data_IF_171829084334
#
_entry.id   IF_171829084334
#
_cell.length_a   1.000
_cell.length_b   1.000
_cell.length_c   1.000
_cell.angle_alpha   90.00
_cell.angle_beta   90.00
_cell.angle_gamma   90.00
#
_symmetry.space_group_name_H-M   'P 1'
#
loop_
_entity.id
_entity.type
_entity.pdbx_description
1 polymer ?
#
# COMPACT_ATOMS: atom_id res chain seq x y z
N UNK A 1 -43.35 -35.84 -9.80
CA UNK A 1 -42.82 -34.43 -10.03
C UNK A 1 -42.04 -34.35 -8.99
N UNK A 2 -41.01 -35.12 -8.85
CA UNK A 2 -39.79 -34.66 -7.25
C UNK A 2 -39.24 -33.46 -7.30
N UNK A 3 -39.59 -32.19 -7.01
CA UNK A 3 -38.91 -31.18 -7.14
C UNK A 3 -38.81 -30.33 -5.83
N UNK A 4 -38.02 -31.24 -4.84
CA UNK A 4 -37.75 -31.15 -3.15
C UNK A 4 -36.22 -30.60 -2.89
N UNK A 5 -35.65 -32.18 -2.97
CA UNK A 5 -34.53 -32.01 -2.47
C UNK A 5 -33.25 -31.72 -3.41
N UNK A 6 -33.41 -31.69 -4.73
CA UNK A 6 -32.46 -31.26 -5.23
C UNK A 6 -32.33 -29.76 -5.19
N UNK A 7 -33.47 -29.06 -4.90
CA UNK A 7 -34.06 -27.46 -5.24
C UNK A 7 -32.88 -26.94 -3.85
N UNK A 8 -33.42 -28.22 -2.50
CA UNK A 8 -32.40 -27.59 -1.42
C UNK A 8 -30.95 -27.51 -1.20
N UNK A 9 -30.41 -28.64 -2.18
CA UNK A 9 -29.20 -28.90 -2.61
C UNK A 9 -28.44 -27.55 -3.57
N UNK A 10 -29.37 -27.25 -4.48
CA UNK A 10 -28.86 -25.98 -5.39
C UNK A 10 -28.92 -24.95 -4.52
N UNK A 11 -29.67 -24.59 -3.58
CA UNK A 11 -29.83 -23.34 -2.60
C UNK A 11 -28.87 -23.80 -1.39
N UNK A 12 -28.53 -24.76 -1.08
CA UNK A 12 -27.37 -24.92 -0.33
C UNK A 12 -26.07 -24.87 -0.73
N UNK A 13 -25.90 -25.47 -1.96
CA UNK A 13 -24.55 -25.09 -2.53
C UNK A 13 -24.26 -23.71 -3.17
N UNK A 14 -25.62 -23.06 -3.39
CA UNK A 14 -25.09 -21.74 -3.92
C UNK A 14 -25.22 -20.42 -2.59
N UNK A 15 -25.36 -21.00 -1.51
CA UNK A 15 -25.07 -20.11 -0.41
C UNK A 15 -23.76 -20.28 0.22
N UNK A 16 -22.68 -21.41 -0.62
CA UNK A 16 -21.21 -21.68 -0.44
C UNK A 16 -20.88 -20.91 -1.63
N UNK A 17 -21.14 -20.44 -2.92
CA UNK A 17 -21.43 -20.13 -3.93
C UNK A 17 -21.19 -18.40 -4.07
N UNK A 18 -21.82 -18.13 -3.08
CA UNK A 18 -22.03 -16.54 -2.26
C UNK A 18 -20.52 -15.92 -1.55
N UNK A 19 -19.40 -16.73 -2.39
CA UNK A 19 -18.15 -16.23 -2.17
C UNK A 19 -18.39 -14.77 -2.30
N UNK A 20 -17.60 -13.90 -1.46
CA UNK A 20 -17.85 -12.67 -1.10
C UNK A 20 -16.95 -11.59 -1.99
N UNK A 21 -17.84 -11.22 -2.73
CA UNK A 21 -17.08 -10.18 -3.93
C UNK A 21 -15.93 -9.30 -3.49
N UNK A 22 -15.21 -9.58 -3.69
CA UNK A 22 -13.74 -8.95 -3.09
C UNK A 22 -13.62 -7.21 -2.90
N UNK A 23 -14.27 -6.63 -2.04
CA UNK A 23 -14.25 -5.29 -1.71
C UNK A 23 -12.99 -4.73 -2.17
N UNK A 24 -12.94 -3.28 -2.57
CA UNK A 24 -12.26 -2.79 -3.04
C UNK A 24 -10.95 -2.36 -1.90
N UNK A 25 -11.43 -2.71 -0.40
CA UNK A 25 -10.58 -2.57 0.71
C UNK A 25 -9.98 -3.93 1.14
N UNK A 26 -10.44 -4.91 0.44
CA UNK A 26 -9.45 -6.12 0.64
C UNK A 26 -8.52 -6.78 -0.51
N UNK A 27 -8.42 -5.22 -1.22
CA UNK A 27 -7.14 -5.28 -1.78
C UNK A 27 -5.96 -5.28 -1.22
N UNK A 28 -4.88 -5.89 -0.61
CA UNK A 28 -3.72 -6.20 0.12
C UNK A 28 -2.89 -4.82 0.09
N UNK A 29 -3.15 -3.84 -1.27
CA UNK A 29 -2.18 -3.15 -1.75
C UNK A 29 -2.00 -2.08 -1.35
N UNK A 30 -1.15 -1.14 -0.32
CA UNK A 30 -1.25 -0.13 0.51
C UNK A 30 0.13 1.16 -0.87
N UNK A 31 -0.42 2.26 -0.99
CA UNK A 31 0.30 2.94 -1.57
C UNK A 31 0.69 4.35 -0.47
N UNK A 32 1.64 4.06 -0.15
CA UNK A 32 2.46 5.47 0.24
C UNK A 32 3.37 6.39 -0.35
N UNK A 33 2.83 7.77 -0.46
CA UNK A 33 3.52 8.71 -1.44
C UNK A 33 4.24 9.62 -0.07
N UNK A 34 5.23 9.63 0.03
CA UNK A 34 6.47 10.56 1.04
C UNK A 34 6.95 11.53 0.21
N UNK A 35 6.55 13.00 0.80
CA UNK A 35 6.58 14.06 -0.06
C UNK A 35 7.61 15.14 0.77
N UNK A 36 8.78 15.21 0.60
CA UNK A 36 9.85 16.01 0.87
C UNK A 36 10.97 14.95 0.36
N UNK A 37 11.16 13.84 0.09
CA UNK A 37 11.73 11.90 0.01
C UNK A 37 11.55 11.92 1.28
N UNK A 38 12.64 10.62 0.83
CA UNK A 38 12.63 9.36 1.96
C UNK A 38 14.14 8.22 1.74
N UNK A 39 14.34 8.26 3.25
CA UNK A 39 15.95 7.74 2.85
C UNK A 39 16.02 6.03 3.17
N UNK A 40 16.42 5.52 2.89
CA UNK A 40 17.10 3.77 3.00
C UNK A 40 16.26 3.26 4.45
N UNK A 41 16.78 3.90 5.23
CA UNK A 41 16.32 3.63 6.47
C UNK A 41 14.68 3.33 6.91
N UNK A 42 13.91 5.08 6.54
CA UNK A 42 12.85 5.12 6.98
C UNK A 42 11.86 3.72 5.90
N UNK A 43 12.46 3.09 4.49
CA UNK A 43 12.08 2.53 4.02
C UNK A 43 12.19 0.60 4.70
N UNK A 44 13.51 0.56 4.90
CA UNK A 44 13.44 -0.72 5.29
C UNK A 44 12.75 -0.96 6.85
N UNK A 45 12.04 0.81 7.71
CA UNK A 45 11.02 0.47 8.79
C UNK A 45 9.79 0.24 8.24
N UNK A 46 9.59 0.64 7.37
CA UNK A 46 8.25 0.37 6.16
C UNK A 46 8.08 -1.28 6.03
N UNK A 47 9.26 -1.47 5.50
CA UNK A 47 9.01 -2.83 5.34
C UNK A 47 8.81 -4.08 6.57
N UNK A 48 9.73 -3.37 7.49
CA UNK A 48 9.65 -4.16 8.80
C UNK A 48 8.69 -4.11 9.40
N UNK A 49 7.92 -3.14 9.69
CA UNK A 49 6.42 -2.92 10.32
C UNK A 49 5.24 -3.74 9.66
N UNK A 50 5.57 -3.65 8.08
CA UNK A 50 4.25 -4.40 7.38
C UNK A 50 4.32 -5.69 7.60
N UNK A 51 5.71 -6.38 7.43
CA UNK A 51 5.74 -7.75 7.78
C UNK A 51 5.35 -8.04 8.71
N UNK A 52 5.60 -7.33 10.00
CA UNK A 52 5.38 -7.62 11.44
C UNK A 52 3.42 -7.64 11.89
N UNK A 53 2.87 -6.61 11.27
CA UNK A 53 1.58 -6.12 11.57
C UNK A 53 0.93 -6.76 10.47
N UNK A 54 1.27 -6.98 9.59
CA UNK A 54 0.37 -7.07 8.51
C UNK A 54 0.43 -8.14 6.98
N UNK A 55 1.25 -9.28 7.58
CA UNK A 55 1.91 -9.95 6.32
C UNK A 55 0.88 -9.95 5.28
N UNK A 56 1.49 -10.19 4.06
CA UNK A 56 0.61 -10.52 3.03
C UNK A 56 0.07 -8.95 2.55
N UNK A 57 0.36 -7.80 2.90
CA UNK A 57 0.14 -6.38 2.38
C UNK A 57 1.30 -6.30 1.73
N UNK A 58 0.99 -5.61 0.68
CA UNK A 58 2.05 -5.33 -0.98
C UNK A 58 2.13 -4.13 -0.41
N UNK A 59 3.07 -2.86 -0.28
CA UNK A 59 3.32 -1.89 -0.24
C UNK A 59 4.17 -1.09 -1.37
N UNK A 60 3.71 -0.01 -2.01
CA UNK A 60 4.35 0.71 -3.26
C UNK A 60 4.77 1.94 -2.58
N UNK A 61 5.83 2.01 -2.70
CA UNK A 61 6.88 3.52 -1.72
C UNK A 61 6.98 4.40 -3.06
N UNK A 62 6.28 5.14 -2.92
CA UNK A 62 6.26 6.26 -4.16
C UNK A 62 7.16 7.67 -2.83
N UNK A 63 8.18 8.18 -3.79
CA UNK A 63 8.67 9.67 -2.96
C UNK A 63 8.85 10.58 -4.16
N UNK A 64 9.45 11.63 -3.52
CA UNK A 64 9.59 12.99 -4.18
C UNK A 64 11.02 12.61 -4.61
N UNK A 65 11.85 12.55 -3.58
CA UNK A 65 13.64 11.71 -4.45
C UNK A 65 13.81 10.81 -3.40
N UNK A 66 15.19 10.25 -3.32
CA UNK A 66 15.61 9.25 -2.55
C UNK A 66 16.50 10.28 -1.83
N UNK A 67 16.81 10.00 -0.42
CA UNK A 67 17.84 10.84 0.29
C UNK A 67 18.58 10.12 1.25
N UNK A 68 20.14 10.35 1.14
CA UNK A 68 20.83 10.01 2.12
C UNK A 68 20.59 10.51 2.73
N UNK A 69 21.23 9.72 4.41
CA UNK A 69 21.19 10.73 5.64
C UNK A 69 22.29 12.04 5.40
N UNK A 70 23.35 12.28 4.58
CA UNK A 70 23.93 13.25 4.42
C UNK A 70 23.20 14.52 3.67
N UNK A 71 22.55 14.20 2.89
CA UNK A 71 21.31 15.30 2.28
C UNK A 71 20.52 15.86 3.04
N UNK A 72 20.03 15.79 4.34
CA UNK A 72 19.10 16.20 5.11
C UNK A 72 19.63 16.91 5.63
N UNK A 73 21.45 16.85 6.25
CA UNK A 73 21.54 18.93 6.78
C UNK A 73 21.63 19.69 5.52
N UNK A 74 22.30 19.23 4.38
CA UNK A 74 22.22 19.88 3.31
C UNK A 74 20.90 20.72 2.83
N UNK A 75 19.69 19.97 2.69
CA UNK A 75 18.53 20.35 2.43
C UNK A 75 17.89 21.42 3.70
N UNK A 76 18.80 21.02 4.64
CA UNK A 76 17.95 21.83 6.12
C UNK A 76 18.14 23.23 5.89
N UNK A 77 19.67 23.28 6.20
CA UNK A 77 20.69 24.64 5.97
C UNK A 77 21.41 25.33 5.48
N UNK A 78 21.85 23.82 3.58
CA UNK A 78 22.39 24.50 2.99
C UNK A 78 21.84 24.92 1.54
N UNK A 79 20.31 24.44 1.38
CA UNK A 79 19.11 25.08 0.28
C UNK A 79 19.21 26.15 -0.01
N UNK A 80 19.14 26.96 -0.79
CA UNK A 80 19.00 28.41 -1.19
C UNK A 80 17.26 28.31 -1.91
N UNK A 81 15.82 28.43 -0.77
CA UNK A 81 15.12 28.23 -0.91
C UNK A 81 14.55 29.82 -1.69
N UNK A 82 15.68 30.73 -2.04
CA UNK A 82 14.75 31.90 -2.88
C UNK A 82 14.61 31.91 -3.93
N UNK A 83 15.26 31.07 -4.74
CA UNK A 83 14.90 30.55 -6.16
C UNK A 83 14.23 29.30 -6.40
N UNK A 84 13.56 29.19 -7.12
CA UNK A 84 13.00 28.07 -7.01
C UNK A 84 13.91 27.05 -7.68
N UNK A 85 14.42 25.96 -7.78
CA UNK A 85 15.54 24.69 -8.35
C UNK A 85 14.61 24.27 -9.40
N UNK A 86 13.58 24.63 -10.08
CA UNK A 86 12.46 24.55 -11.81
C UNK A 86 13.37 25.41 -12.57
N UNK A 87 14.71 24.85 -13.17
CA UNK A 87 15.27 25.38 -14.08
C UNK A 87 14.34 25.60 -15.72
N UNK A 88 14.17 26.64 -16.01
CA UNK A 88 13.40 26.45 -17.28
C UNK A 88 13.77 26.57 -18.07
#
# INVERSE_FOLDING_TARGET
MSGGLTDLLKTGFSMFMKVSRPRPGDNPLLFLFLVGGVTPSELRLIKDTVSSLKPGTQVLVLSTRLLRPTDIPELLFSTQRLHPDISF
#
